data_IF_639852718717
#
_entry.id   IF_639852718717
#
_cell.length_a   1.000
_cell.length_b   1.000
_cell.length_c   1.000
_cell.angle_alpha   90.00
_cell.angle_beta   90.00
_cell.angle_gamma   90.00
#
_symmetry.space_group_name_H-M   'P 1'
#
loop_
_entity.id
_entity.type
_entity.pdbx_description
1 polymer ?
#
# COMPACT_ATOMS: atom_id res chain seq x y z
N UNK A 1 15.69 5.95 -14.64
CA UNK A 1 14.96 7.01 -15.49
C UNK A 1 15.24 8.26 -14.67
N UNK A 2 16.25 8.94 -15.30
CA UNK A 2 16.89 10.01 -14.96
C UNK A 2 16.06 11.27 -15.67
N UNK A 3 15.40 11.80 -15.32
CA UNK A 3 14.56 13.09 -15.27
C UNK A 3 14.47 13.67 -14.04
N UNK A 4 15.35 15.23 -13.67
CA UNK A 4 15.51 15.51 -12.71
C UNK A 4 14.18 16.07 -12.22
N UNK A 5 13.21 16.54 -13.27
CA UNK A 5 11.73 16.84 -12.72
C UNK A 5 11.04 15.99 -11.97
N UNK A 6 10.70 14.84 -12.22
CA UNK A 6 9.71 13.57 -12.15
C UNK A 6 10.54 13.21 -10.87
N UNK A 7 12.15 12.86 -10.98
CA UNK A 7 12.94 12.78 -9.22
C UNK A 7 12.41 13.74 -8.10
N UNK A 8 12.31 14.46 -8.50
CA UNK A 8 11.26 16.20 -7.54
C UNK A 8 10.15 15.78 -7.45
N UNK A 9 9.35 15.84 -8.29
CA UNK A 9 7.94 15.50 -8.03
C UNK A 9 7.82 14.35 -7.39
N UNK A 10 8.29 13.05 -7.19
CA UNK A 10 8.63 12.13 -6.27
C UNK A 10 9.06 12.29 -4.86
N UNK A 11 10.06 13.43 -4.36
CA UNK A 11 10.66 13.36 -3.52
C UNK A 11 10.63 14.88 -2.66
N UNK A 12 10.51 14.66 -1.37
CA UNK A 12 10.58 15.61 -0.54
C UNK A 12 12.02 15.73 0.34
N UNK A 13 12.35 16.81 0.40
CA UNK A 13 13.42 17.81 0.96
C UNK A 13 13.16 17.39 2.46
N UNK A 14 12.48 17.46 2.66
CA UNK A 14 11.84 18.09 3.88
C UNK A 14 11.36 16.34 5.04
N UNK A 15 11.70 16.71 6.39
CA UNK A 15 10.91 15.39 7.18
C UNK A 15 9.23 16.07 7.56
N UNK A 16 8.80 16.48 6.24
CA UNK A 16 7.30 16.46 6.34
C UNK A 16 6.96 15.03 7.65
N UNK A 17 5.30 15.33 8.24
CA UNK A 17 4.68 15.00 9.08
C UNK A 17 4.73 13.19 8.78
N UNK A 18 4.19 13.18 7.23
CA UNK A 18 4.39 11.97 6.42
C UNK A 18 5.51 11.27 6.50
N UNK A 19 6.37 11.72 6.88
CA UNK A 19 7.62 11.14 6.67
C UNK A 19 8.28 10.32 8.34
N UNK A 20 7.67 10.91 9.30
CA UNK A 20 8.33 10.96 10.77
C UNK A 20 8.78 9.23 11.20
N UNK A 21 7.97 8.32 10.79
CA UNK A 21 8.39 6.94 10.96
C UNK A 21 9.92 6.66 9.97
N UNK A 22 10.54 7.27 8.66
CA UNK A 22 11.45 7.23 8.08
C UNK A 22 12.07 7.91 8.91
N UNK A 23 12.31 8.96 9.66
CA UNK A 23 13.03 10.23 10.33
C UNK A 23 13.73 9.29 11.36
N UNK A 24 12.54 8.72 12.30
CA UNK A 24 13.00 7.87 13.36
C UNK A 24 13.67 6.97 13.77
N UNK A 25 13.79 5.66 12.17
CA UNK A 25 14.47 4.77 11.72
C UNK A 25 15.65 4.90 11.63
N UNK A 26 15.95 6.47 10.67
CA UNK A 26 17.80 7.11 10.43
C UNK A 26 18.29 7.48 11.79
N UNK A 27 17.08 7.84 13.00
CA UNK A 27 18.04 8.21 14.41
C UNK A 27 19.61 6.95 14.36
N UNK A 28 18.52 5.71 14.68
CA UNK A 28 19.36 4.66 15.04
C UNK A 28 20.13 4.14 14.20
N UNK A 29 20.30 4.59 13.25
CA UNK A 29 21.57 3.81 11.72
C UNK A 29 21.99 4.29 11.63
N UNK A 30 23.26 4.25 11.09
CA UNK A 30 24.56 4.84 10.48
C UNK A 30 24.73 4.75 9.21
N UNK A 31 23.37 3.97 8.29
CA UNK A 31 23.40 3.49 7.23
C UNK A 31 23.11 4.64 6.09
N UNK A 32 22.90 4.36 5.13
CA UNK A 32 22.53 4.90 3.94
C UNK A 32 21.06 5.65 3.80
N UNK A 33 20.98 6.67 3.58
CA UNK A 33 19.68 7.90 3.60
C UNK A 33 18.99 7.14 2.95
N UNK A 34 17.68 7.15 3.56
CA UNK A 34 16.37 6.86 2.86
C UNK A 34 16.34 7.66 1.74
N UNK A 35 15.34 7.68 0.89
CA UNK A 35 14.36 8.48 -0.02
C UNK A 35 13.21 8.97 0.74
N UNK A 36 13.05 10.26 1.23
CA UNK A 36 12.25 11.06 1.55
C UNK A 36 10.93 11.15 0.22
N UNK A 37 9.73 10.38 0.57
CA UNK A 37 8.40 10.70 -0.55
C UNK A 37 8.01 12.16 -0.01
N UNK A 38 7.82 12.57 -1.33
CA UNK A 38 6.46 13.70 -1.58
C UNK A 38 5.42 13.65 -0.94
N UNK A 39 4.61 14.58 -0.03
CA UNK A 39 3.53 14.04 -0.01
C UNK A 39 2.03 13.98 -0.88
N UNK A 40 2.73 13.99 -2.08
CA UNK A 40 1.37 13.86 -3.17
C UNK A 40 1.71 12.07 -3.49
N UNK A 41 2.45 11.94 -3.50
CA UNK A 41 3.26 10.38 -3.87
C UNK A 41 2.40 9.69 -2.53
N UNK A 42 2.67 10.32 -1.21
CA UNK A 42 1.98 9.46 -0.31
C UNK A 42 0.83 9.32 -0.08
N UNK A 43 -0.11 10.15 -0.69
CA UNK A 43 -1.68 10.42 -0.43
C UNK A 43 -1.97 9.59 -1.56
N UNK A 44 -1.31 9.95 -2.78
CA UNK A 44 -1.55 8.59 -4.34
C UNK A 44 -1.24 7.47 -4.06
N UNK A 45 -0.55 6.80 -2.89
CA UNK A 45 -0.04 5.91 -2.49
C UNK A 45 -1.13 4.97 -1.65
N UNK A 46 -1.44 5.77 -1.03
CA UNK A 46 -2.44 5.61 0.39
C UNK A 46 -3.72 5.26 -0.38
N UNK A 47 -4.04 6.52 -0.93
CA UNK A 47 -5.52 5.94 -2.14
C UNK A 47 -5.81 4.84 -3.00
N UNK A 48 -4.54 4.42 -3.58
CA UNK A 48 -4.65 3.15 -4.28
C UNK A 48 -4.05 1.97 -3.73
N UNK A 49 -4.15 1.94 -2.45
CA UNK A 49 -4.31 0.97 -1.22
C UNK A 49 -5.76 0.79 -0.85
N UNK A 50 -6.35 2.35 -0.44
CA UNK A 50 -7.63 1.65 -0.56
C UNK A 50 -8.71 1.12 -1.85
N UNK A 51 -8.38 1.19 -2.72
CA UNK A 51 -8.66 0.69 -4.21
C UNK A 51 -8.49 -0.51 -4.12
N UNK A 52 -6.96 -1.28 -3.78
CA UNK A 52 -7.18 -2.43 -3.52
C UNK A 52 -7.84 -3.42 -2.44
N UNK A 53 -7.76 -2.45 -1.11
CA UNK A 53 -8.87 -3.19 -0.56
C UNK A 53 -10.23 -3.11 -0.77
N UNK A 54 -10.36 -2.43 -1.59
CA UNK A 54 -12.19 -2.29 -1.83
C UNK A 54 -12.25 -3.58 -2.97
N UNK A 55 -11.41 -3.61 -4.11
CA UNK A 55 -11.50 -4.58 -4.98
C UNK A 55 -11.06 -5.78 -4.36
N UNK A 56 -10.33 -6.23 -3.94
CA UNK A 56 -10.39 -7.52 -2.68
C UNK A 56 -11.47 -7.82 -2.20
N UNK A 57 -12.01 -7.30 -1.31
CA UNK A 57 -12.86 -7.35 -0.24
C UNK A 57 -14.14 -8.05 -1.52
N UNK A 58 -14.47 -7.37 -2.30
CA UNK A 58 -15.27 -8.06 -3.02
C UNK A 58 -15.14 -8.92 -4.11
N UNK A 59 -13.64 -9.18 -4.79
CA UNK A 59 -13.22 -9.76 -5.66
C UNK A 59 -12.42 -10.99 -5.88
N UNK A 60 -11.81 -11.13 -4.50
CA UNK A 60 -10.79 -11.79 -4.25
C UNK A 60 -10.79 -13.09 -4.73
N UNK A 61 -11.32 -13.91 -5.28
CA UNK A 61 -11.82 -15.26 -5.97
C UNK A 61 -11.83 -15.06 -7.62
N UNK A 62 -11.64 -13.69 -7.84
CA UNK A 62 -11.71 -13.43 -9.54
C UNK A 62 -10.50 -13.50 -10.38
N UNK A 63 -10.19 -13.69 -11.44
CA UNK A 63 -9.17 -13.37 -12.24
C UNK A 63 -9.07 -12.17 -12.49
N UNK A 64 -7.86 -11.76 -12.57
CA UNK A 64 -7.64 -10.48 -13.89
C UNK A 64 -7.54 -8.99 -12.69
N UNK A 65 -7.73 -9.33 -11.31
CA UNK A 65 -7.61 -8.23 -10.05
C UNK A 65 -6.42 -7.41 -10.18
N UNK A 66 -5.76 -7.23 -11.02
CA UNK A 66 -4.46 -6.30 -11.19
C UNK A 66 -4.64 -5.32 -12.44
N UNK A 67 -5.79 -5.93 -12.91
CA UNK A 67 -6.20 -4.61 -14.58
C UNK A 67 -7.58 -4.43 -14.08
N UNK A 68 -8.50 -5.05 -13.11
CA UNK A 68 -9.62 -3.98 -12.31
C UNK A 68 -9.02 -3.14 -11.06
N UNK A 69 -8.18 -3.23 -10.27
CA UNK A 69 -7.33 -2.56 -10.03
C UNK A 69 -6.83 -1.11 -10.51
N UNK A 70 -6.16 -1.56 -11.57
CA UNK A 70 -5.00 -0.49 -12.81
C UNK A 70 -6.09 0.47 -13.09
N UNK A 71 -7.65 0.19 -13.56
CA UNK A 71 -8.54 0.28 -14.31
C UNK A 71 -9.37 2.02 -13.22
N UNK A 72 -9.33 1.15 -12.07
CA UNK A 72 -9.92 1.82 -10.92
C UNK A 72 -8.82 3.23 -10.47
N UNK A 73 -7.77 2.76 -10.11
CA UNK A 73 -6.72 3.87 -9.56
C UNK A 73 -6.85 4.69 -10.31
N UNK A 74 -6.62 4.48 -11.91
CA UNK A 74 -6.19 5.13 -12.70
C UNK A 74 -7.78 6.24 -12.75
N UNK A 75 -8.88 5.86 -12.61
CA UNK A 75 -9.96 6.52 -12.69
C UNK A 75 -10.16 7.54 -11.55
N UNK A 76 -9.76 7.21 -10.26
CA UNK A 76 -10.44 7.86 -9.11
C UNK A 76 -8.81 8.57 -8.51
N UNK A 77 -7.40 8.20 -8.30
CA UNK A 77 -6.69 8.63 -7.94
C UNK A 77 -6.17 9.76 -8.20
N UNK A 78 -6.16 10.68 -8.08
CA UNK A 78 -5.41 12.28 -8.37
C UNK A 78 -3.78 11.98 -8.48
N UNK A 79 -3.61 11.81 -9.75
CA UNK A 79 -1.86 12.29 -10.65
C UNK A 79 -1.67 13.26 -10.81
N UNK A 80 -1.77 14.37 -10.76
CA UNK A 80 -1.98 15.79 -11.55
C UNK A 80 -0.70 15.95 -10.87
N UNK A 81 -0.26 16.07 -10.21
CA UNK A 81 1.38 15.99 -9.35
C UNK A 81 2.39 15.40 -10.67
N UNK A 82 2.31 14.67 -11.33
CA UNK A 82 2.83 13.53 -12.38
C UNK A 82 2.71 14.39 -13.63
N UNK A 83 1.75 15.99 -14.27
CA UNK A 83 1.68 16.16 -15.54
C UNK A 83 2.50 17.03 -15.53
N UNK A 84 3.74 17.63 -14.56
CA UNK A 84 4.68 18.29 -15.15
C UNK A 84 5.88 17.37 -15.82
N UNK A 85 5.66 16.47 -16.48
CA UNK A 85 6.53 15.76 -17.27
C UNK A 85 5.47 14.70 -18.48
N UNK A 86 4.99 15.65 -19.13
CA UNK A 86 3.85 14.45 -19.95
C UNK A 86 4.55 13.63 -20.82
N UNK A 87 6.05 13.39 -21.05
CA UNK A 87 6.82 12.21 -21.23
C UNK A 87 6.69 11.10 -21.24
N UNK A 88 6.86 11.50 -19.20
CA UNK A 88 7.11 10.20 -18.25
C UNK A 88 5.64 9.85 -17.35
N UNK A 89 4.59 10.95 -17.30
CA UNK A 89 3.18 10.76 -16.44
C UNK A 89 2.67 9.72 -16.44
N UNK A 90 2.43 9.16 -17.69
CA UNK A 90 1.78 7.91 -17.91
C UNK A 90 2.54 6.56 -17.34
N UNK A 91 4.04 6.75 -17.72
CA UNK A 91 4.71 5.41 -17.50
C UNK A 91 4.67 5.10 -15.48
N UNK A 92 4.84 6.75 -14.93
CA UNK A 92 4.88 6.87 -13.94
C UNK A 92 3.93 6.33 -12.98
N UNK A 93 2.75 6.76 -13.20
CA UNK A 93 1.53 6.20 -12.80
C UNK A 93 0.80 5.08 -13.29
N UNK A 94 1.42 4.40 -14.32
CA UNK A 94 1.46 2.57 -13.81
C UNK A 94 2.21 2.13 -13.49
N UNK A 95 3.89 2.71 -13.04
CA UNK A 95 4.69 1.59 -12.06
C UNK A 95 4.36 1.84 -11.10
N UNK A 96 3.44 3.17 -9.97
CA UNK A 96 3.28 3.75 -8.77
C UNK A 96 1.89 2.11 -9.02
N UNK A 97 0.92 2.52 -9.67
CA UNK A 97 0.24 1.46 -9.07
C UNK A 97 0.98 0.28 -9.28
N UNK A 98 1.40 -0.61 -10.22
CA UNK A 98 1.79 -1.48 -9.86
C UNK A 98 2.73 -2.14 -8.58
N UNK A 99 3.42 -1.03 -9.01
CA UNK A 99 4.26 -0.99 -6.89
C UNK A 99 3.41 -1.45 -5.97
N UNK A 100 2.54 -0.75 -5.93
CA UNK A 100 1.29 -0.64 -4.94
C UNK A 100 0.40 -1.81 -4.67
N UNK A 101 0.66 -2.51 -6.13
CA UNK A 101 -0.21 -3.96 -6.42
C UNK A 101 0.56 -4.79 -5.48
N UNK A 102 1.78 -5.08 -6.33
CA UNK A 102 2.65 -5.75 -5.84
C UNK A 102 2.98 -6.47 -4.54
N UNK A 103 3.08 -4.76 -3.59
CA UNK A 103 2.81 -5.02 -2.00
C UNK A 103 1.70 -5.15 -1.47
N UNK A 104 0.55 -4.64 -1.54
CA UNK A 104 -0.76 -4.39 -1.23
C UNK A 104 -1.30 -5.61 -1.31
N UNK A 105 -1.46 -6.14 -2.46
CA UNK A 105 -2.59 -7.83 -2.40
C UNK A 105 -1.81 -8.58 -1.69
N UNK A 106 -0.44 -9.13 -1.54
CA UNK A 106 0.16 -10.27 -0.67
C UNK A 106 -0.22 -9.53 0.85
N UNK A 107 -0.20 -8.31 1.40
CA UNK A 107 -0.46 -7.87 2.32
C UNK A 107 -1.59 -7.78 3.14
N UNK A 108 -2.49 -7.52 2.02
CA UNK A 108 -3.90 -7.51 2.35
C UNK A 108 -4.35 -9.16 2.75
N UNK A 109 -4.17 -9.97 1.65
CA UNK A 109 -4.41 -11.77 1.81
C UNK A 109 -3.34 -12.25 3.32
N UNK A 110 -2.43 -11.63 3.61
CA UNK A 110 -1.53 -12.21 5.06
C UNK A 110 -2.39 -11.67 6.03
N UNK A 111 -3.01 -10.59 5.96
CA UNK A 111 -3.73 -9.66 6.97
C UNK A 111 -4.82 -10.71 7.31
N UNK A 112 -5.97 -10.74 6.31
CA UNK A 112 -6.92 -11.40 5.84
C UNK A 112 -6.66 -13.19 6.72
N UNK A 113 -5.63 -13.47 6.64
CA UNK A 113 -4.86 -14.69 6.60
C UNK A 113 -4.72 -15.25 8.31
N UNK A 114 -4.26 -14.13 8.82
CA UNK A 114 -3.70 -13.61 10.25
C UNK A 114 -5.15 -13.81 10.89
N UNK A 115 -5.97 -12.81 10.43
CA UNK A 115 -7.36 -12.69 11.26
C UNK A 115 -8.13 -13.86 11.09
N UNK A 116 -8.15 -14.73 10.27
CA UNK A 116 -9.17 -15.62 10.38
C UNK A 116 -8.45 -17.10 11.12
N UNK A 117 -6.73 -16.84 11.19
CA UNK A 117 -6.51 -17.66 12.15
C UNK A 117 -6.70 -17.57 14.05
N UNK A 118 -6.53 -15.71 14.38
CA UNK A 118 -6.63 -15.60 15.37
C UNK A 118 -8.49 -15.91 15.64
N UNK A 119 -9.49 -15.98 14.70
CA UNK A 119 -10.73 -16.46 15.17
C UNK A 119 -10.70 -18.20 15.04
N UNK A 120 -10.03 -18.61 14.79
CA UNK A 120 -10.31 -20.08 14.70
C UNK A 120 -9.63 -20.56 16.24
N UNK A 121 -8.52 -19.65 16.56
CA UNK A 121 -7.89 -19.93 18.03
C UNK A 121 -8.89 -19.53 19.19
N UNK A 122 -9.87 -18.61 18.76
CA UNK A 122 -10.80 -18.03 20.22
C UNK A 122 -12.15 -19.57 19.57
N UNK A 123 -12.21 -19.30 18.84
CA UNK A 123 -13.22 -20.83 18.23
C UNK A 123 -12.98 -21.78 19.50
N UNK A 124 -11.73 -22.67 18.98
CA UNK A 124 -11.46 -23.81 19.64
C UNK A 124 -10.84 -23.77 20.90
N UNK A 125 -10.39 -22.51 21.22
CA UNK A 125 -10.38 -22.60 22.87
C UNK A 125 -12.14 -22.21 23.43
N UNK A 126 -12.82 -21.84 23.18
CA UNK A 126 -14.15 -21.72 23.66
C UNK A 126 -14.90 -22.62 23.23
N UNK A 127 -14.71 -23.89 22.36
CA UNK A 127 -15.05 -25.54 22.54
C UNK A 127 -14.41 -26.11 23.27
N UNK A 128 -13.39 -25.88 23.58
CA UNK A 128 -12.36 -26.62 24.88
C UNK A 128 -12.77 -26.33 25.98
N UNK A 129 -13.20 -25.33 26.47
CA UNK A 129 -14.16 -24.33 27.66
C UNK A 129 -14.99 -25.63 28.11
N UNK A 130 -15.91 -25.04 27.05
CA UNK A 130 -17.60 -25.73 27.17
C UNK A 130 -16.91 -27.23 27.57
N UNK A 131 -16.12 -27.93 26.99
CA UNK A 131 -15.93 -29.35 27.43
C UNK A 131 -15.42 -29.78 28.79
N UNK A 132 -14.91 -29.05 29.21
CA UNK A 132 -14.47 -28.89 30.64
C UNK A 132 -15.39 -28.33 31.86
N UNK A 133 -16.58 -27.76 31.29
CA UNK A 133 -17.52 -27.55 31.96
C UNK A 133 -18.42 -28.64 32.21
N UNK A 134 -18.59 -29.15 31.43
CA UNK A 134 -19.36 -30.31 30.77
C UNK A 134 -19.07 -31.41 31.72
N UNK A 135 -17.68 -31.57 32.20
CA UNK A 135 -17.31 -32.65 32.81
C UNK A 135 -17.87 -32.70 34.65
#
# INVERSE_FOLDING_TARGET
MNCDTCLGSLKSDNLDPCNAFIAAKEFSDNSQKLYYPSEELVISVGQCVLIIEEVLKDNIEKTGLMDIINFQAKAQVDFGFLEHCSHHSTYLKDVIIQSVCKIGIPWFCNRQNRDMRAERKVKLSSRKYKKLLHQ
#
